data_IF_234651076627
#
_entry.id   IF_234651076627
#
_cell.length_a   1.000
_cell.length_b   1.000
_cell.length_c   1.000
_cell.angle_alpha   90.00
_cell.angle_beta   90.00
_cell.angle_gamma   90.00
#
_symmetry.space_group_name_H-M   'P 1'
#
loop_
_entity.id
_entity.type
_entity.pdbx_description
1 polymer ?
#
# COMPACT_ATOMS: atom_id res chain seq x y z
N UNK A 1 -14.18 42.44 38.64
CA UNK A 1 -14.27 41.05 37.90
C UNK A 1 -14.61 41.51 36.67
N UNK A 2 -13.73 40.68 35.48
CA UNK A 2 -12.98 41.04 33.99
C UNK A 2 -14.46 40.57 33.39
N UNK A 3 -14.99 41.49 32.41
CA UNK A 3 -16.20 40.90 31.66
C UNK A 3 -15.62 39.18 30.70
N UNK A 4 -14.46 39.35 30.48
CA UNK A 4 -14.48 37.86 30.04
C UNK A 4 -14.70 36.69 30.73
N UNK A 5 -14.78 36.49 32.59
CA UNK A 5 -15.02 35.30 33.41
C UNK A 5 -16.26 35.26 33.18
N UNK A 6 -17.01 36.56 33.49
CA UNK A 6 -18.49 36.28 33.64
C UNK A 6 -19.15 35.63 32.21
N UNK A 7 -18.84 36.13 30.71
CA UNK A 7 -18.61 35.47 29.42
C UNK A 7 -18.77 33.81 29.56
N UNK A 8 -17.59 33.57 30.05
CA UNK A 8 -17.05 31.83 30.57
C UNK A 8 -18.19 31.65 31.34
N UNK A 9 -18.36 31.83 32.39
CA UNK A 9 -19.33 31.35 33.61
C UNK A 9 -20.69 31.55 32.90
N UNK A 10 -21.08 32.33 32.59
CA UNK A 10 -22.44 32.18 31.42
C UNK A 10 -22.46 31.00 30.56
N UNK A 11 -21.37 30.87 29.80
CA UNK A 11 -21.48 29.65 28.44
C UNK A 11 -21.43 28.35 29.52
N UNK A 12 -20.67 27.98 30.95
CA UNK A 12 -20.86 27.37 31.53
C UNK A 12 -21.85 26.73 32.19
N UNK A 13 -22.43 27.77 32.63
CA UNK A 13 -24.60 27.73 33.13
C UNK A 13 -25.04 27.47 31.99
N UNK A 14 -24.80 27.45 30.88
CA UNK A 14 -25.68 27.39 29.55
C UNK A 14 -25.45 25.96 29.03
N UNK A 15 -24.41 25.68 29.14
CA UNK A 15 -23.94 24.23 29.05
C UNK A 15 -24.90 23.09 29.86
N UNK A 16 -24.73 23.55 31.15
CA UNK A 16 -25.47 22.90 32.16
C UNK A 16 -26.57 22.99 32.10
N UNK A 17 -28.10 23.60 32.17
CA UNK A 17 -28.56 23.71 31.96
C UNK A 17 -29.69 22.69 30.54
N UNK A 18 -28.47 22.94 29.21
CA UNK A 18 -28.81 22.51 28.06
C UNK A 18 -28.56 21.01 28.36
N UNK A 19 -27.61 20.36 29.30
CA UNK A 19 -27.27 18.84 29.61
C UNK A 19 -28.54 18.35 30.21
N UNK A 20 -29.17 19.35 31.53
CA UNK A 20 -30.49 18.85 32.07
C UNK A 20 -31.75 18.81 31.41
N UNK A 21 -31.85 19.58 30.40
CA UNK A 21 -32.70 19.48 29.72
C UNK A 21 -33.16 18.86 28.69
N UNK A 22 -32.26 18.11 28.10
CA UNK A 22 -31.81 17.52 27.08
C UNK A 22 -32.54 15.72 27.50
N UNK A 23 -32.74 15.25 28.82
CA UNK A 23 -33.60 14.67 29.58
C UNK A 23 -34.63 13.70 29.32
N UNK A 24 -35.42 14.95 28.65
CA UNK A 24 -36.92 15.08 28.85
C UNK A 24 -37.65 15.00 27.29
N UNK A 25 -37.11 15.37 26.32
CA UNK A 25 -38.00 15.19 25.30
C UNK A 25 -36.85 14.87 24.02
N UNK A 26 -37.28 13.59 24.16
CA UNK A 26 -37.46 12.76 22.73
C UNK A 26 -36.21 13.15 21.49
N UNK A 27 -34.63 12.47 21.58
CA UNK A 27 -34.07 11.95 20.18
C UNK A 27 -33.05 10.67 20.72
N UNK A 28 -33.57 9.32 20.76
CA UNK A 28 -32.95 8.63 21.21
C UNK A 28 -31.99 8.51 19.84
N UNK A 29 -30.73 9.32 19.70
CA UNK A 29 -29.82 9.17 18.73
C UNK A 29 -28.62 10.41 18.46
N UNK A 30 -27.78 10.47 19.73
CA UNK A 30 -26.81 11.36 19.58
C UNK A 30 -24.94 10.61 20.46
N UNK A 31 -25.50 9.70 21.51
CA UNK A 31 -24.49 8.93 22.20
C UNK A 31 -23.55 7.99 21.07
N UNK A 32 -24.15 7.33 20.39
CA UNK A 32 -23.80 6.32 19.14
C UNK A 32 -23.59 7.45 17.85
N UNK A 33 -23.67 8.69 17.82
CA UNK A 33 -23.15 9.30 16.47
C UNK A 33 -22.41 9.33 16.61
N UNK A 34 -21.44 10.11 18.15
CA UNK A 34 -20.10 10.52 18.59
C UNK A 34 -19.03 9.11 18.38
N UNK A 35 -19.86 8.09 18.58
CA UNK A 35 -18.91 6.86 18.40
C UNK A 35 -18.81 5.86 17.16
N UNK A 36 -19.84 6.54 16.53
CA UNK A 36 -19.44 5.77 14.68
C UNK A 36 -18.64 6.97 13.89
N UNK A 37 -18.43 8.01 14.44
CA UNK A 37 -17.62 9.05 13.54
C UNK A 37 -15.99 8.78 14.56
N UNK A 38 -15.91 7.95 15.19
CA UNK A 38 -14.67 7.73 15.32
C UNK A 38 -13.47 6.56 14.77
N UNK A 39 -14.62 5.92 14.51
CA UNK A 39 -14.02 4.28 13.98
C UNK A 39 -15.27 4.20 12.72
N UNK A 40 -14.13 5.12 11.44
CA UNK A 40 -14.91 3.99 10.54
C UNK A 40 -15.17 2.45 10.16
N UNK A 41 -16.38 2.12 10.40
CA UNK A 41 -16.47 0.89 10.76
C UNK A 41 -16.80 0.15 8.81
N UNK A 42 -16.34 0.97 8.05
CA UNK A 42 -16.86 0.51 6.38
C UNK A 42 -15.17 0.32 6.62
N UNK A 43 -13.99 0.34 7.14
CA UNK A 43 -12.79 -0.08 6.79
C UNK A 43 -12.48 -1.41 7.86
N UNK A 44 -13.43 -1.99 7.99
CA UNK A 44 -12.63 -2.86 9.04
C UNK A 44 -12.95 -4.39 8.33
N UNK A 45 -13.81 -3.97 6.99
CA UNK A 45 -14.06 -5.02 5.89
C UNK A 45 -13.59 -4.90 5.28
N UNK A 46 -11.91 -5.35 4.74
CA UNK A 46 -11.20 -5.72 3.80
C UNK A 46 -10.79 -5.22 2.61
N UNK A 47 -9.35 -4.78 2.41
CA UNK A 47 -8.98 -4.19 1.18
C UNK A 47 -9.30 -2.69 0.66
N UNK A 48 -8.43 -1.86 0.11
CA UNK A 48 -8.56 -1.19 -0.40
C UNK A 48 -8.55 -1.09 -1.53
N UNK A 49 -9.30 -1.94 -2.72
CA UNK A 49 -10.06 -2.60 -3.59
C UNK A 49 -10.75 -3.98 -3.37
N UNK A 50 -11.73 -4.34 -3.91
CA UNK A 50 -12.92 -5.29 -4.24
C UNK A 50 -11.57 -6.92 -4.62
N UNK A 51 -11.10 -7.22 -3.53
CA UNK A 51 -10.22 -8.22 -3.65
C UNK A 51 -10.70 -9.68 -3.35
N UNK A 52 -11.51 -10.39 -3.65
CA UNK A 52 -12.10 -11.63 -3.10
C UNK A 52 -10.68 -12.70 -3.20
N UNK A 53 -10.88 -13.86 -2.82
CA UNK A 53 -9.82 -14.68 -2.75
C UNK A 53 -9.90 -15.28 -5.09
N UNK A 54 -8.73 -15.09 -5.19
CA UNK A 54 -8.64 -15.67 -6.54
C UNK A 54 -8.35 -17.08 -7.15
N UNK A 55 -9.05 -17.70 -7.32
CA UNK A 55 -9.27 -18.84 -7.71
C UNK A 55 -8.01 -19.53 -8.58
N UNK A 56 -7.25 -20.46 -8.05
CA UNK A 56 -5.50 -20.91 -8.81
C UNK A 56 -5.49 -21.24 -9.67
N UNK A 57 -7.00 -21.88 -10.50
CA UNK A 57 -7.12 -21.97 -11.69
C UNK A 57 -7.52 -20.83 -12.78
N UNK A 58 -7.67 -19.53 -12.01
CA UNK A 58 -7.86 -18.55 -13.17
C UNK A 58 -6.78 -18.18 -14.04
N UNK A 59 -7.32 -17.23 -15.62
CA UNK A 59 -6.24 -17.01 -15.85
C UNK A 59 -5.56 -15.87 -15.34
N UNK A 60 -5.95 -15.43 -13.91
CA UNK A 60 -5.16 -14.37 -13.45
C UNK A 60 -3.90 -14.88 -13.13
N UNK A 61 -4.24 -16.24 -12.17
CA UNK A 61 -3.50 -16.72 -11.70
C UNK A 61 -2.65 -17.38 -12.06
N UNK A 62 -2.85 -17.91 -13.47
CA UNK A 62 -1.81 -18.74 -14.23
C UNK A 62 -1.07 -17.91 -15.04
N UNK A 63 -1.24 -16.48 -15.10
CA UNK A 63 -0.22 -14.97 -15.63
C UNK A 63 0.95 -15.31 -14.82
N UNK A 64 0.06 -14.97 -13.41
CA UNK A 64 1.42 -14.69 -11.81
C UNK A 64 2.35 -16.09 -12.15
N UNK A 65 1.70 -17.14 -12.23
CA UNK A 65 2.79 -18.27 -11.83
C UNK A 65 3.65 -17.97 -13.14
N UNK A 66 3.68 -17.85 -14.37
CA UNK A 66 4.00 -17.54 -15.90
C UNK A 66 5.16 -16.73 -15.31
N UNK A 67 4.92 -15.71 -15.00
CA UNK A 67 5.82 -14.25 -14.58
C UNK A 67 6.77 -14.95 -13.80
N UNK A 68 6.18 -16.03 -12.26
CA UNK A 68 7.04 -16.13 -11.69
C UNK A 68 7.73 -17.46 -11.97
N UNK A 69 7.63 -18.23 -13.00
CA UNK A 69 8.26 -19.46 -13.51
C UNK A 69 9.52 -18.33 -14.12
N UNK A 70 9.03 -17.43 -15.10
CA UNK A 70 9.96 -16.53 -15.90
C UNK A 70 11.15 -15.80 -15.40
N UNK A 71 10.73 -15.53 -13.72
CA UNK A 71 11.81 -14.72 -13.26
C UNK A 71 12.75 -16.03 -12.73
N UNK A 72 12.06 -17.25 -12.46
CA UNK A 72 13.04 -17.87 -11.45
C UNK A 72 13.82 -18.49 -12.74
N UNK A 73 13.38 -18.49 -14.19
CA UNK A 73 14.78 -19.03 -15.18
C UNK A 73 15.81 -17.86 -15.20
N UNK A 74 15.48 -16.53 -15.03
CA UNK A 74 16.61 -15.42 -15.24
C UNK A 74 17.24 -15.11 -14.07
N UNK A 75 16.25 -15.63 -13.02
CA UNK A 75 17.72 -15.56 -11.69
C UNK A 75 18.46 -16.76 -11.56
N UNK A 76 17.87 -17.54 -12.36
CA UNK A 76 19.05 -19.02 -12.35
C UNK A 76 20.28 -18.48 -13.67
N UNK A 77 19.62 -18.21 -14.81
CA UNK A 77 20.53 -18.45 -15.47
C UNK A 77 21.46 -17.26 -15.97
N UNK A 78 21.17 -16.16 -15.60
CA UNK A 78 21.87 -14.57 -15.70
C UNK A 78 22.74 -15.08 -14.54
N UNK A 79 22.98 -15.41 -13.58
CA UNK A 79 24.35 -15.72 -12.60
C UNK A 79 24.91 -16.89 -13.07
N UNK A 80 24.45 -18.18 -13.36
CA UNK A 80 24.83 -19.21 -14.27
C UNK A 80 25.85 -18.96 -15.30
N UNK A 81 25.63 -17.81 -16.31
CA UNK A 81 26.55 -18.01 -17.22
C UNK A 81 27.45 -16.90 -16.96
N UNK A 82 27.73 -16.26 -15.92
CA UNK A 82 28.78 -15.66 -15.44
C UNK A 82 29.80 -16.57 -15.12
N UNK A 83 30.60 -17.73 -15.56
CA UNK A 83 31.68 -18.38 -15.88
C UNK A 83 31.67 -18.96 -17.06
N UNK A 84 30.65 -19.48 -17.49
CA UNK A 84 31.08 -19.70 -18.77
C UNK A 84 31.58 -18.33 -19.95
N UNK A 85 30.89 -17.81 -19.82
CA UNK A 85 30.98 -15.95 -20.54
C UNK A 85 32.33 -15.58 -20.54
N UNK A 86 32.48 -14.79 -19.13
CA UNK A 86 33.48 -14.43 -18.62
C UNK A 86 34.91 -14.87 -18.12
N UNK A 87 34.73 -16.44 -17.84
CA UNK A 87 36.08 -16.85 -17.59
C UNK A 87 36.54 -17.42 -18.47
N UNK A 88 35.62 -18.17 -18.81
CA UNK A 88 35.75 -19.35 -19.98
C UNK A 88 35.96 -19.03 -21.43
N UNK A 89 35.25 -18.48 -21.63
CA UNK A 89 35.19 -17.60 -23.21
C UNK A 89 36.03 -16.62 -23.50
N UNK A 90 35.54 -15.41 -22.46
CA UNK A 90 36.46 -13.90 -22.33
C UNK A 90 37.67 -13.95 -21.72
N UNK A 91 37.85 -15.06 -21.26
CA UNK A 91 39.60 -15.31 -20.01
C UNK A 91 39.60 -13.79 -19.05
N UNK A 92 38.73 -13.62 -18.80
CA UNK A 92 38.60 -12.14 -17.55
C UNK A 92 39.59 -13.02 -16.64
N UNK A 93 39.85 -11.89 -15.51
CA UNK A 93 40.36 -12.23 -14.17
C UNK A 93 39.20 -12.14 -12.89
N UNK A 94 39.48 -12.94 -11.94
CA UNK A 94 38.23 -12.69 -11.15
C UNK A 94 37.50 -11.53 -10.41
N UNK A 95 38.80 -10.99 -10.69
CA UNK A 95 38.41 -8.76 -10.31
C UNK A 95 37.57 -8.42 -11.20
N UNK A 96 37.84 -8.75 -12.55
CA UNK A 96 37.01 -7.89 -13.72
C UNK A 96 35.53 -8.31 -14.14
N UNK A 97 35.22 -9.45 -13.63
CA UNK A 97 33.89 -10.24 -13.31
C UNK A 97 33.06 -9.96 -12.17
N UNK A 98 34.17 -8.86 -11.13
CA UNK A 98 32.99 -8.40 -10.26
C UNK A 98 32.11 -7.45 -10.50
N UNK A 99 32.62 -6.63 -11.59
CA UNK A 99 31.68 -5.95 -12.26
C UNK A 99 30.59 -6.47 -12.84
N UNK A 100 30.28 -7.64 -13.42
CA UNK A 100 29.25 -8.20 -13.65
C UNK A 100 27.83 -8.38 -13.02
N UNK A 101 28.16 -8.47 -11.75
CA UNK A 101 27.27 -8.81 -10.40
C UNK A 101 26.73 -7.53 -10.22
N UNK A 102 27.44 -6.40 -10.13
CA UNK A 102 27.20 -5.37 -10.21
C UNK A 102 26.33 -4.72 -11.55
N UNK A 103 26.66 -5.09 -12.39
CA UNK A 103 25.71 -4.56 -13.71
C UNK A 103 24.32 -5.51 -13.37
N UNK A 104 24.11 -6.64 -13.29
CA UNK A 104 22.89 -7.28 -13.18
C UNK A 104 22.08 -6.60 -12.07
N UNK A 105 22.40 -6.13 -11.02
CA UNK A 105 22.00 -5.43 -9.60
C UNK A 105 21.23 -3.95 -9.81
N UNK A 106 22.47 -3.64 -10.98
CA UNK A 106 21.72 -2.14 -11.64
C UNK A 106 20.67 -2.22 -12.44
N UNK A 107 20.57 -3.37 -13.57
CA UNK A 107 19.74 -3.99 -14.12
C UNK A 107 18.53 -3.78 -13.37
N UNK A 108 18.09 -4.20 -12.39
CA UNK A 108 16.80 -4.67 -11.34
C UNK A 108 16.92 -3.38 -10.74
N UNK A 109 17.57 -2.62 -10.36
CA UNK A 109 16.82 -1.02 -9.95
C UNK A 109 15.89 -0.49 -10.89
N UNK A 110 15.99 -0.69 -12.00
CA UNK A 110 15.24 -0.33 -13.26
C UNK A 110 13.70 -0.43 -13.28
N UNK A 111 13.45 -1.33 -12.02
CA UNK A 111 12.33 -2.07 -11.78
C UNK A 111 11.30 -0.97 -11.38
N UNK A 112 12.03 -0.15 -10.76
CA UNK A 112 11.49 0.90 -9.59
C UNK A 112 10.64 2.04 -10.47
N UNK A 113 11.29 2.55 -12.16
CA UNK A 113 11.03 3.59 -12.99
C UNK A 113 9.77 2.83 -13.65
N UNK A 114 9.92 1.54 -14.34
CA UNK A 114 8.80 0.63 -15.03
C UNK A 114 7.57 0.43 -14.25
N UNK A 115 7.70 0.39 -12.30
CA UNK A 115 6.60 0.58 -11.49
C UNK A 115 5.90 1.59 -11.69
N UNK A 116 6.56 2.50 -11.73
CA UNK A 116 5.78 4.33 -11.79
C UNK A 116 5.22 4.25 -13.03
N UNK A 117 6.02 4.24 -13.99
CA UNK A 117 5.43 3.88 -15.52
C UNK A 117 3.74 3.35 -15.67
N UNK A 118 4.02 1.85 -15.30
CA UNK A 118 2.93 1.47 -14.90
C UNK A 118 1.25 1.80 -13.92
N UNK A 119 2.16 2.67 -13.26
CA UNK A 119 0.95 3.58 -11.78
C UNK A 119 0.39 4.41 -12.67
N UNK A 120 1.28 5.22 -13.49
CA UNK A 120 1.07 6.40 -13.96
C UNK A 120 -0.36 6.21 -15.57
N UNK A 121 0.70 5.32 -16.20
CA UNK A 121 -0.43 5.53 -17.33
C UNK A 121 -1.00 3.53 -17.78
N UNK A 122 -2.64 3.63 -18.04
CA UNK A 122 -3.24 2.27 -18.02
C UNK A 122 -2.60 1.50 -19.31
N UNK A 123 -2.03 0.39 -19.10
CA UNK A 123 -1.60 -0.61 -19.85
C UNK A 123 -2.41 -1.32 -20.07
N UNK A 124 -2.93 -0.92 -21.60
CA UNK A 124 -4.00 -1.85 -21.86
C UNK A 124 -5.55 -1.76 -21.42
N UNK A 125 -5.53 -0.81 -20.22
CA UNK A 125 -7.11 -0.52 -19.83
C UNK A 125 -6.53 -1.42 -18.36
N UNK A 126 -5.65 -2.15 -17.98
CA UNK A 126 -5.75 -2.54 -17.06
C UNK A 126 -4.53 -1.54 -16.21
N UNK A 127 -4.73 -0.79 -14.98
CA UNK A 127 -4.11 -0.25 -14.33
C UNK A 127 -3.58 -1.40 -12.93
N UNK A 128 -1.76 -1.36 -12.93
CA UNK A 128 -1.30 -1.86 -11.07
C UNK A 128 -1.78 -0.60 -10.21
#
# INVERSE_FOLDING_TARGET
MNKGDRDLDLQERVSHIQSATQEDEGHGDSIDNYVAAKSPSELEDGAIAEGGAISLLSREAMGLFAQYAAIGVIYGMIPGLNYPIFNVYLQLEGYQTASYSTLVNLGWSFKVFMGMFSDCFPIFGYRR
#
